data_IF_698073821179
#
_entry.id   IF_698073821179
#
_cell.length_a   1.000
_cell.length_b   1.000
_cell.length_c   1.000
_cell.angle_alpha   90.00
_cell.angle_beta   90.00
_cell.angle_gamma   90.00
#
_symmetry.space_group_name_H-M   'P 1'
#
loop_
_entity.id
_entity.type
_entity.pdbx_description
1 polymer ?
#
# COMPACT_ATOMS: atom_id res chain seq x y z
N UNK A 1 29.27 7.15 4.47
CA UNK A 1 28.72 5.75 5.03
C UNK A 1 26.87 6.33 4.38
N UNK A 2 26.28 5.84 3.11
CA UNK A 2 24.65 5.59 3.34
C UNK A 2 24.55 5.06 4.71
N UNK A 3 23.17 5.92 5.30
CA UNK A 3 22.58 5.36 6.47
C UNK A 3 22.36 4.18 5.89
N UNK A 4 21.83 2.94 7.12
CA UNK A 4 20.71 1.90 6.66
C UNK A 4 19.42 2.11 6.78
N UNK A 5 18.66 1.87 6.56
CA UNK A 5 17.20 1.87 6.39
C UNK A 5 17.03 1.44 8.37
N UNK A 6 17.71 0.59 8.84
CA UNK A 6 17.58 -0.11 10.29
C UNK A 6 18.03 1.07 11.09
N UNK A 7 19.22 1.65 10.68
CA UNK A 7 19.57 2.95 12.01
C UNK A 7 18.52 4.66 11.73
N UNK A 8 18.23 4.87 10.23
CA UNK A 8 16.89 5.63 10.29
C UNK A 8 15.37 5.14 11.42
N UNK A 9 15.35 3.71 10.89
CA UNK A 9 14.47 3.72 11.94
C UNK A 9 14.27 3.82 13.04
N UNK A 10 15.65 3.33 14.05
CA UNK A 10 15.87 3.36 14.89
C UNK A 10 15.50 4.70 15.74
N UNK A 11 16.02 5.68 14.73
CA UNK A 11 16.72 7.07 15.22
C UNK A 11 14.86 7.77 15.08
N UNK A 12 13.94 7.30 14.39
CA UNK A 12 12.88 7.71 14.18
C UNK A 12 11.62 7.02 15.21
N UNK A 13 12.31 6.35 16.18
CA UNK A 13 11.80 5.43 16.87
C UNK A 13 10.90 4.02 16.25
N UNK A 14 10.92 3.69 15.34
CA UNK A 14 10.32 2.36 14.10
C UNK A 14 11.08 1.31 15.24
N UNK A 15 10.37 0.68 14.95
CA UNK A 15 10.12 -0.97 15.35
C UNK A 15 10.46 -1.56 13.91
N UNK A 16 11.05 -2.32 13.81
CA UNK A 16 11.67 -2.98 12.20
C UNK A 16 11.03 -4.43 12.70
N UNK A 17 10.04 -5.23 12.00
CA UNK A 17 9.73 -6.17 11.79
C UNK A 17 9.43 -6.99 10.25
N UNK A 18 10.28 -7.90 10.60
CA UNK A 18 10.38 -8.64 9.28
C UNK A 18 9.82 -9.93 8.88
N UNK A 19 9.17 -10.55 8.05
CA UNK A 19 8.60 -11.60 7.86
C UNK A 19 9.20 -12.87 7.93
N UNK A 20 9.32 -14.42 8.70
CA UNK A 20 10.01 -15.07 8.45
C UNK A 20 10.33 -15.62 7.35
N UNK A 21 11.32 -16.39 6.60
CA UNK A 21 11.76 -16.88 5.25
C UNK A 21 10.74 -18.12 5.07
N UNK A 22 10.16 -17.98 3.84
CA UNK A 22 9.10 -18.58 2.92
C UNK A 22 7.50 -18.99 3.58
N UNK A 23 7.39 -17.31 4.06
CA UNK A 23 6.19 -17.35 4.97
C UNK A 23 5.52 -16.14 3.70
N UNK A 24 5.37 -16.43 2.13
CA UNK A 24 4.75 -15.65 1.62
C UNK A 24 2.96 -15.33 2.02
N UNK A 25 2.37 -15.74 2.43
CA UNK A 25 0.80 -15.11 3.01
C UNK A 25 1.09 -14.04 3.83
N UNK A 26 1.79 -14.12 4.58
CA UNK A 26 2.14 -12.65 5.17
C UNK A 26 2.47 -11.50 4.27
N UNK A 27 2.45 -11.56 3.02
CA UNK A 27 2.63 -10.24 2.44
C UNK A 27 1.33 -10.27 1.58
N UNK A 28 0.97 -10.60 1.39
CA UNK A 28 -0.54 -10.98 0.33
C UNK A 28 -1.18 -9.92 0.37
N UNK A 29 -0.80 -8.94 1.16
CA UNK A 29 -1.46 -7.51 1.40
C UNK A 29 -1.28 -6.60 0.85
N UNK A 30 0.11 -6.32 0.90
CA UNK A 30 1.36 -5.50 -0.45
C UNK A 30 0.93 -6.09 -1.58
N UNK A 31 1.34 -7.39 -1.66
CA UNK A 31 1.25 -8.39 -3.18
C UNK A 31 -0.28 -7.91 -4.03
N UNK A 32 -0.97 -7.86 -3.20
CA UNK A 32 -2.60 -7.26 -3.98
C UNK A 32 -2.62 -6.18 -4.15
N UNK A 33 -1.77 -4.87 -3.58
CA UNK A 33 -1.76 -3.45 -4.11
C UNK A 33 -1.06 -3.40 -4.77
N UNK A 34 -0.05 -3.55 -4.91
CA UNK A 34 0.95 -3.71 -6.15
C UNK A 34 0.44 -4.25 -7.43
N UNK A 35 -0.26 -5.16 -7.21
CA UNK A 35 -1.16 -6.10 -8.54
C UNK A 35 -1.93 -4.55 -8.93
N UNK A 36 -2.99 -4.57 -8.23
CA UNK A 36 -4.27 -3.54 -8.12
C UNK A 36 -3.52 -2.50 -9.00
N UNK A 37 -2.03 -1.66 -8.25
CA UNK A 37 -1.68 -0.82 -8.77
C UNK A 37 -1.06 -1.04 -10.54
N UNK A 38 -0.23 -1.87 -10.43
CA UNK A 38 -0.03 -2.41 -12.00
C UNK A 38 -1.15 -2.68 -12.88
N UNK A 39 -2.36 -3.28 -12.29
CA UNK A 39 -3.53 -3.09 -13.63
C UNK A 39 -4.02 -2.43 -13.83
N UNK A 40 -4.15 -1.62 -12.96
CA UNK A 40 -5.23 -0.44 -12.89
C UNK A 40 -4.49 1.00 -13.39
N UNK A 41 -3.38 1.13 -12.55
CA UNK A 41 -2.76 2.18 -13.25
C UNK A 41 -1.72 2.41 -14.38
N UNK A 42 -0.59 1.51 -13.96
CA UNK A 42 0.07 1.03 -15.16
C UNK A 42 0.02 0.84 -16.40
N UNK A 43 -1.47 0.10 -16.49
CA UNK A 43 -1.61 -0.14 -17.90
C UNK A 43 -1.81 0.96 -18.58
N UNK A 44 -2.82 2.23 -18.03
CA UNK A 44 -2.68 3.29 -18.45
C UNK A 44 -1.21 3.62 -19.22
N UNK A 45 -0.46 3.47 -18.78
CA UNK A 45 0.68 3.84 -20.11
C UNK A 45 0.37 3.40 -21.69
N UNK A 46 -0.54 2.56 -21.50
CA UNK A 46 -0.89 2.25 -23.08
C UNK A 46 -1.50 3.33 -23.73
N UNK A 47 -2.16 4.46 -23.14
CA UNK A 47 -3.19 4.97 -23.89
C UNK A 47 -2.72 6.57 -23.61
N UNK A 48 -1.70 6.53 -22.34
CA UNK A 48 -1.26 8.02 -21.75
C UNK A 48 -0.06 8.27 -21.73
N UNK A 49 0.62 9.38 -22.62
CA UNK A 49 1.93 9.39 -22.87
C UNK A 49 2.68 10.25 -21.21
N UNK A 50 2.09 10.40 -20.36
CA UNK A 50 2.81 10.34 -19.05
C UNK A 50 1.37 10.07 -17.91
N UNK A 51 1.33 9.03 -17.46
CA UNK A 51 0.42 8.27 -16.34
C UNK A 51 0.70 9.17 -15.63
N UNK A 52 2.37 9.51 -14.57
CA UNK A 52 2.49 10.26 -13.66
C UNK A 52 1.92 11.09 -13.34
N UNK A 53 1.33 12.09 -14.13
CA UNK A 53 -0.03 13.39 -13.79
C UNK A 53 -0.90 12.77 -13.21
N UNK A 54 -1.33 11.23 -13.27
CA UNK A 54 -2.87 10.75 -13.33
C UNK A 54 -2.80 10.01 -11.78
N UNK A 55 -1.33 10.70 -10.70
CA UNK A 55 -0.79 9.79 -9.89
C UNK A 55 -1.51 9.76 -8.29
N UNK A 56 -1.92 11.28 -8.47
CA UNK A 56 -2.29 11.63 -7.10
C UNK A 56 -4.22 12.02 -7.47
N UNK A 57 -5.03 11.78 -8.60
CA UNK A 57 -6.22 11.10 -8.79
C UNK A 57 -6.16 9.71 -8.42
N UNK A 58 -5.42 8.99 -9.02
CA UNK A 58 -5.35 7.28 -8.54
C UNK A 58 -5.44 7.07 -6.78
N UNK A 59 -4.40 7.72 -6.23
CA UNK A 59 -4.24 7.44 -5.10
C UNK A 59 -5.85 8.13 -4.44
N UNK A 60 -6.87 9.45 -4.91
CA UNK A 60 -7.91 9.70 -4.51
C UNK A 60 -8.85 8.50 -4.69
N UNK A 61 -9.06 8.39 -5.76
CA UNK A 61 -10.00 6.72 -6.27
C UNK A 61 -9.75 5.90 -5.15
N UNK A 62 -8.10 5.00 -5.46
CA UNK A 62 -7.66 3.83 -4.84
C UNK A 62 -8.33 3.87 -3.09
N UNK A 63 -8.02 5.13 -2.56
CA UNK A 63 -8.31 5.33 -1.07
C UNK A 63 -9.91 5.49 -0.82
N UNK A 64 -10.59 6.17 -1.52
CA UNK A 64 -11.60 6.74 -1.20
C UNK A 64 -12.84 6.36 -2.12
N UNK A 65 -12.57 6.23 -3.15
CA UNK A 65 -13.39 5.64 -4.25
C UNK A 65 -13.91 4.37 -4.99
N UNK A 66 -12.42 3.54 -4.64
CA UNK A 66 -12.89 2.22 -5.17
C UNK A 66 -13.08 1.38 -3.51
N UNK A 67 -14.24 0.79 -3.68
CA UNK A 67 -15.00 -0.09 -2.85
C UNK A 67 -13.99 -1.50 -2.58
N UNK A 68 -13.46 -1.76 -1.33
CA UNK A 68 -12.90 -3.15 -1.18
C UNK A 68 -13.26 -3.84 -0.88
N UNK A 69 -13.28 -5.08 -1.65
CA UNK A 69 -14.39 -6.34 -1.14
C UNK A 69 -13.81 -6.83 0.02
N UNK A 70 -12.42 -7.21 0.35
CA UNK A 70 -11.94 -7.77 1.22
C UNK A 70 -11.78 -7.53 2.40
N UNK A 71 -12.21 -5.83 2.49
CA UNK A 71 -12.41 -5.13 3.84
C UNK A 71 -13.73 -4.77 4.17
N UNK A 72 -14.34 -4.54 2.79
CA UNK A 72 -16.01 -4.78 3.03
C UNK A 72 -16.16 -2.66 3.24
N UNK A 73 -14.99 -2.11 2.76
CA UNK A 73 -15.50 -0.51 3.04
C UNK A 73 -14.34 -0.13 1.95
N UNK A 74 -14.26 1.03 2.18
CA UNK A 74 -13.23 2.37 1.21
C UNK A 74 -11.55 2.22 1.97
N UNK A 75 -10.64 1.91 1.91
CA UNK A 75 -9.45 1.68 2.73
C UNK A 75 -9.16 2.87 3.33
N UNK A 76 -9.60 4.54 2.75
CA UNK A 76 -9.82 5.25 3.95
C UNK A 76 -10.28 5.72 4.84
N UNK A 77 -11.60 5.04 4.98
CA UNK A 77 -12.82 4.74 6.09
C UNK A 77 -12.27 3.92 7.24
N UNK A 78 -11.53 2.48 6.85
CA UNK A 78 -10.80 1.73 7.80
C UNK A 78 -9.61 2.31 8.24
N UNK A 79 -8.82 3.22 7.65
CA UNK A 79 -7.93 4.04 8.32
C UNK A 79 -8.22 4.19 9.20
N UNK A 80 -9.63 5.18 8.93
CA UNK A 80 -9.52 6.38 10.09
C UNK A 80 -10.96 5.95 10.94
N UNK A 81 -11.51 4.86 10.95
CA UNK A 81 -12.09 4.11 11.99
C UNK A 81 -11.65 3.86 13.32
N UNK A 82 -10.36 4.02 13.49
CA UNK A 82 -9.76 3.72 15.01
C UNK A 82 -9.39 2.05 15.22
N UNK A 83 -9.58 1.52 13.80
CA UNK A 83 -9.63 -0.15 14.31
C UNK A 83 -8.64 -0.79 13.46
N UNK A 84 -7.43 -0.19 13.44
CA UNK A 84 -6.23 -0.43 12.36
C UNK A 84 -5.52 -1.24 13.02
N UNK A 85 -5.68 -1.18 14.24
CA UNK A 85 -4.44 -2.36 15.42
C UNK A 85 -5.12 -3.70 15.97
N UNK A 86 -5.75 -3.85 15.40
CA UNK A 86 -7.07 -5.02 15.73
C UNK A 86 -7.12 -5.91 14.58
N UNK A 87 -6.22 -6.49 13.95
CA UNK A 87 -6.02 -7.88 13.02
C UNK A 87 -5.66 -8.77 13.67
N UNK A 88 -6.32 -9.46 14.67
CA UNK A 88 -6.28 -10.70 15.16
C UNK A 88 -6.26 -11.81 14.19
#
# INVERSE_FOLDING_TARGET
MKETIEKWCKKEGIEVEYTPPYYPQAKGKIERAIRTFNEEFLKLKKVFENVLLLLQEFIEWFNNHRYHMGIHDYPANVYFSKNVTDVT
#
